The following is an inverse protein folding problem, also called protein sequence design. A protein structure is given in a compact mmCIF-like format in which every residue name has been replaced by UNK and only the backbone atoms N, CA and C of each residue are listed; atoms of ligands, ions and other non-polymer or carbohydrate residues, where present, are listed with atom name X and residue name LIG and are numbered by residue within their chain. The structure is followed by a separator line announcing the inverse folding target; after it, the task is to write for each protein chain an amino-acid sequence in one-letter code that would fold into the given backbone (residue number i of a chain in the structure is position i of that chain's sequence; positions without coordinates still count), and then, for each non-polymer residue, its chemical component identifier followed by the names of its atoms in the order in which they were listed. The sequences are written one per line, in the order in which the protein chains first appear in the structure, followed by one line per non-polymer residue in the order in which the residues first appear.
data_IF_996542387197
#
_entry.id   IF_996542387197
#
_cell.length_a   1.000
_cell.length_b   1.000
_cell.length_c   1.000
_cell.angle_alpha   90.00
_cell.angle_beta   90.00
_cell.angle_gamma   90.00
#
_symmetry.space_group_name_H-M   'P 1'
#
loop_
_entity.id
_entity.type
_entity.pdbx_description
1 polymer ?
#
# COMPACT_ATOMS: atom_id res chain seq x y z
N UNK A 1 -0.17 -22.14 -2.09
CA UNK A 1 0.07 -20.74 -3.10
C UNK A 1 -1.65 -20.45 -3.22
N UNK A 2 -1.96 -19.08 -3.23
CA UNK A 2 -2.97 -18.55 -3.98
C UNK A 2 -3.03 -17.37 -5.03
N UNK A 3 -2.63 -17.33 -6.09
CA UNK A 3 -4.08 -17.52 -6.99
C UNK A 3 -4.21 -15.57 -7.02
N UNK A 4 -4.24 -15.27 -8.62
CA UNK A 4 -4.24 -13.99 -8.82
C UNK A 4 -5.86 -13.66 -9.49
N UNK A 5 -6.18 -12.78 -9.84
CA UNK A 5 -6.47 -11.58 -9.46
C UNK A 5 -7.69 -10.73 -9.00
N UNK A 6 -7.88 -9.91 -7.54
CA UNK A 6 -9.00 -9.22 -7.07
C UNK A 6 -7.62 -8.28 -6.56
N UNK A 7 -7.28 -6.99 -7.25
CA UNK A 7 -6.13 -6.72 -7.03
C UNK A 7 -6.26 -5.36 -5.87
N UNK A 8 -7.31 -5.51 -4.45
CA UNK A 8 -7.10 -4.82 -3.77
C UNK A 8 -6.33 -5.85 -2.67
N UNK A 9 -5.00 -5.99 -1.87
CA UNK A 9 -3.63 -6.29 -1.47
C UNK A 9 -4.45 -5.37 -0.17
N UNK A 10 -4.47 -6.09 1.09
CA UNK A 10 -3.84 -5.59 2.36
C UNK A 10 -3.05 -5.10 2.97
N UNK A 11 -2.82 -4.12 3.94
CA UNK A 11 -1.70 -3.43 4.30
C UNK A 11 -0.99 -4.55 4.92
N UNK A 12 -1.18 -5.71 4.99
CA UNK A 12 0.22 -6.73 5.02
C UNK A 12 0.42 -7.46 3.68
N UNK A 13 -0.18 -7.26 3.00
CA UNK A 13 0.29 -8.21 1.84
C UNK A 13 1.47 -6.78 1.02
N UNK A 14 0.77 -5.70 1.23
CA UNK A 14 1.57 -4.05 0.87
C UNK A 14 2.79 -4.17 0.93
N UNK A 15 2.73 -4.59 2.67
CA UNK A 15 4.21 -4.83 3.34
C UNK A 15 5.15 -6.08 3.05
N UNK A 16 4.57 -7.29 2.77
CA UNK A 16 5.60 -8.39 2.47
C UNK A 16 5.92 -7.89 1.02
N UNK A 17 5.11 -7.29 0.10
CA UNK A 17 5.71 -6.96 -1.32
C UNK A 17 7.12 -6.06 -1.63
N UNK A 18 6.55 -4.68 -0.53
CA UNK A 18 7.71 -3.40 -0.75
C UNK A 18 8.85 -3.94 0.69
N UNK A 19 8.91 -4.93 1.80
CA UNK A 19 9.72 -5.19 2.35
C UNK A 19 9.88 -3.96 3.32
N UNK A 20 9.31 -3.46 3.57
CA UNK A 20 9.00 -2.36 4.30
C UNK A 20 7.94 -2.41 6.08
N UNK A 21 9.14 -2.24 7.06
CA UNK A 21 8.30 -2.56 7.91
C UNK A 21 6.94 -1.21 8.19
N UNK A 22 5.59 -1.76 8.91
CA UNK A 22 4.38 -1.33 9.37
C UNK A 22 4.66 0.25 9.65
N UNK A 23 5.55 0.27 10.46
CA UNK A 23 6.00 1.85 10.49
C UNK A 23 6.47 2.81 10.20
N UNK A 24 7.48 2.66 8.78
CA UNK A 24 7.26 3.24 7.12
C UNK A 24 5.98 3.46 6.72
N UNK A 25 5.25 2.23 6.50
CA UNK A 25 4.26 2.40 5.96
C UNK A 25 2.87 3.42 6.34
N UNK A 26 2.62 3.48 8.04
CA UNK A 26 1.57 3.94 9.00
C UNK A 26 2.49 5.71 9.08
N UNK A 27 3.28 6.02 8.57
CA UNK A 27 4.09 7.10 9.04
C UNK A 27 4.01 7.67 6.96
N UNK A 28 3.93 6.77 6.31
CA UNK A 28 3.73 7.75 4.88
C UNK A 28 1.93 7.73 4.73
N UNK A 29 1.01 6.82 5.51
CA UNK A 29 -0.38 6.89 5.56
C UNK A 29 -0.78 8.28 6.29
N UNK A 30 -0.08 8.86 7.88
CA UNK A 30 0.09 9.60 8.72
C UNK A 30 0.49 10.95 8.08
N UNK A 31 1.53 10.97 7.12
CA UNK A 31 1.58 12.06 6.55
C UNK A 31 1.52 12.66 4.63
N UNK A 32 0.10 11.67 4.65
CA UNK A 32 -0.68 12.02 3.77
C UNK A 32 -0.39 11.20 2.46
N UNK A 33 0.83 11.14 2.32
CA UNK A 33 1.99 10.62 0.99
C UNK A 33 2.10 8.95 1.39
N UNK A 34 0.79 8.00 1.26
CA UNK A 34 0.71 6.71 1.75
C UNK A 34 -0.45 6.54 0.36
N UNK A 35 -0.22 5.56 -0.15
CA UNK A 35 -1.26 4.41 -1.56
C UNK A 35 -2.72 4.56 -0.92
N UNK A 36 -3.43 5.27 -1.70
CA UNK A 36 -4.99 5.54 -1.41
C UNK A 36 -5.45 4.01 -1.05
N UNK A 37 -5.98 3.99 0.43
CA UNK A 37 -6.30 2.76 1.28
C UNK A 37 -7.89 2.97 1.16
N UNK A 38 -8.56 2.41 0.88
CA UNK A 38 -9.99 1.66 0.60
C UNK A 38 -10.22 1.23 2.26
N UNK A 39 -10.91 2.27 3.00
CA UNK A 39 -11.56 1.39 4.24
C UNK A 39 -12.50 1.06 4.13
N UNK A 40 -13.10 -0.44 4.19
CA UNK A 40 -13.92 -1.20 4.61
C UNK A 40 -14.82 -1.00 5.80
N UNK A 41 -16.14 -1.03 6.01
CA UNK A 41 -16.84 -0.67 6.82
C UNK A 41 -16.38 -2.06 8.03
N UNK A 42 -15.66 -3.03 7.86
CA UNK A 42 -15.30 -4.32 8.15
C UNK A 42 -14.17 -3.71 9.43
N UNK A 43 -13.82 -2.40 9.28
CA UNK A 43 -12.30 -2.29 9.94
C UNK A 43 -11.05 -2.71 9.17
N UNK A 44 -10.95 -3.46 8.20
CA UNK A 44 -9.89 -3.73 7.03
C UNK A 44 -9.76 -2.62 6.48
N UNK A 45 -8.23 -2.10 5.96
CA UNK A 45 -7.54 -1.46 4.85
C UNK A 45 -7.47 -2.14 4.37
N UNK A 46 -7.31 -2.06 2.49
CA UNK A 46 -7.06 -2.68 1.09
C UNK A 46 -6.67 -0.96 0.49
N UNK A 47 -5.66 -1.83 -0.03
CA UNK A 47 -4.82 -0.78 -1.41
C UNK A 47 -4.82 -1.29 -2.83
N UNK A 48 -5.22 -0.74 -3.39
CA UNK A 48 -4.74 -1.40 -4.92
C UNK A 48 -3.54 -1.91 -5.36
N UNK A 49 -3.13 -2.59 -6.02
CA UNK A 49 -2.09 -2.88 -6.47
C UNK A 49 -1.69 -2.07 -7.47
N UNK A 50 -2.59 -1.48 -8.37
CA UNK A 50 -2.24 -0.21 -8.90
C UNK A 50 -2.51 1.27 -8.65
N UNK A 51 -3.11 1.57 -7.58
CA UNK A 51 -2.62 2.61 -6.56
C UNK A 51 -1.32 2.51 -6.07
N UNK A 52 -0.73 1.00 -5.56
CA UNK A 52 0.19 1.03 -5.16
C UNK A 52 1.73 1.21 -5.96
N UNK A 53 1.42 1.15 -7.28
CA UNK A 53 2.66 1.19 -8.50
C UNK A 53 2.67 2.27 -8.69
N UNK A 54 1.40 3.22 -9.04
CA UNK A 54 1.81 4.36 -9.21
C UNK A 54 1.97 4.99 -8.02
N UNK A 55 1.88 4.71 -6.80
CA UNK A 55 2.45 5.63 -5.46
C UNK A 55 3.90 4.99 -5.48
N UNK A 56 4.44 3.90 -5.54
CA UNK A 56 6.16 3.90 -6.19
C UNK A 56 6.35 4.94 -6.94
N UNK A 57 5.93 4.65 -8.15
CA UNK A 57 6.57 5.43 -9.42
C UNK A 57 6.49 7.15 -8.87
N UNK A 58 5.98 6.96 -7.90
CA UNK A 58 5.69 8.51 -7.88
C UNK A 58 6.45 9.15 -6.35
N UNK A 59 7.04 7.99 -5.87
CA UNK A 59 7.86 8.44 -4.68
C UNK A 59 9.53 8.12 -5.25
N UNK A 60 9.96 7.32 -6.03
CA UNK A 60 10.71 6.58 -6.47
C UNK A 60 11.57 8.10 -7.43
N UNK A 61 10.47 8.95 -7.29
CA UNK A 61 11.16 10.65 -8.00
C UNK A 61 11.61 11.32 -6.76
N UNK A 62 10.95 10.79 -5.41
CA UNK A 62 11.30 11.76 -4.73
C UNK A 62 12.56 11.73 -3.41
N UNK A 63 13.16 10.32 -3.48
CA UNK A 63 13.88 10.07 -3.11
C UNK A 63 15.64 9.64 -3.84
N UNK A 64 15.39 10.78 -4.64
CA UNK A 64 17.00 10.48 -5.57
C UNK A 64 17.53 12.18 -4.71
#
# INVERSE_FOLDING_TARGET
MPTRPKTMLTIAEVLDEIDVPKSTFYRWLNTGRGPKSLKLPNGKRKVRRCDLDAWLSTFEQTAA
#
